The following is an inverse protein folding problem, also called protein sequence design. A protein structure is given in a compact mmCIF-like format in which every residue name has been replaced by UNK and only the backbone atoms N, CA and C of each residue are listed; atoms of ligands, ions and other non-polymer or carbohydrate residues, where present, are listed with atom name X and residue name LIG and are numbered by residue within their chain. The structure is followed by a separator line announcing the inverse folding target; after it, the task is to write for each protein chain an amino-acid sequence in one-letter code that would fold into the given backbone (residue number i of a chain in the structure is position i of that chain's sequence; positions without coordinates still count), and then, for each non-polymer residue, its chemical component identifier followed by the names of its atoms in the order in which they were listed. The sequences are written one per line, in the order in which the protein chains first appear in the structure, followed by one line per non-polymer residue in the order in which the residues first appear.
data_IF_399996570254
#
_entry.id   IF_399996570254
#
_cell.length_a   1.000
_cell.length_b   1.000
_cell.length_c   1.000
_cell.angle_alpha   90.00
_cell.angle_beta   90.00
_cell.angle_gamma   90.00
#
_symmetry.space_group_name_H-M   'P 1'
#
loop_
_entity.id
_entity.type
_entity.pdbx_description
1 polymer ?
#
# COMPACT_ATOMS: atom_id res chain seq x y z
N UNK A 1 7.94 34.58 -24.13
CA UNK A 1 8.16 33.03 -23.78
C UNK A 1 7.83 32.76 -22.36
N UNK A 2 6.45 32.07 -22.05
CA UNK A 2 6.13 31.62 -20.62
C UNK A 2 7.26 31.00 -20.03
N UNK A 3 7.74 31.13 -19.14
CA UNK A 3 8.67 30.23 -18.30
C UNK A 3 7.73 29.36 -18.07
N UNK A 4 7.79 27.82 -18.32
CA UNK A 4 7.36 26.58 -18.07
C UNK A 4 7.72 26.89 -16.51
N UNK A 5 6.20 26.42 -15.68
CA UNK A 5 6.27 26.53 -14.07
C UNK A 5 7.50 25.71 -13.60
N UNK A 6 8.36 25.80 -12.35
CA UNK A 6 9.21 24.60 -12.57
C UNK A 6 8.35 23.63 -11.61
N UNK A 7 8.39 22.73 -12.07
CA UNK A 7 7.61 21.28 -11.45
C UNK A 7 8.06 20.35 -10.53
N UNK A 8 7.39 19.48 -9.45
CA UNK A 8 8.16 18.52 -8.52
C UNK A 8 7.59 17.80 -8.30
N UNK A 9 7.92 16.49 -7.76
CA UNK A 9 7.41 15.27 -7.35
C UNK A 9 6.73 15.00 -5.90
N UNK A 10 5.24 14.99 -5.47
CA UNK A 10 5.23 14.59 -4.39
C UNK A 10 4.87 13.25 -3.97
N UNK A 11 5.53 11.88 -3.67
CA UNK A 11 5.62 10.86 -3.46
C UNK A 11 4.60 10.24 -2.18
N UNK A 12 3.52 9.68 -2.59
CA UNK A 12 2.48 9.48 -0.86
C UNK A 12 2.54 8.28 -0.85
N UNK A 13 2.49 7.67 0.32
CA UNK A 13 2.77 6.49 1.32
C UNK A 13 1.53 6.58 2.37
N UNK A 14 0.90 5.55 2.66
CA UNK A 14 0.00 5.62 3.98
C UNK A 14 0.82 6.11 5.11
N UNK A 15 1.73 6.14 5.51
CA UNK A 15 2.43 6.48 6.77
C UNK A 15 3.04 4.98 7.96
N UNK A 16 3.40 5.19 8.74
CA UNK A 16 4.24 4.70 9.84
C UNK A 16 4.18 4.93 11.09
N UNK A 17 4.17 4.33 12.27
CA UNK A 17 4.76 5.03 13.47
C UNK A 17 6.45 5.75 13.06
N UNK A 18 6.45 6.52 14.01
CA UNK A 18 8.07 6.74 14.01
C UNK A 18 8.94 6.25 14.88
N UNK A 19 8.85 4.92 16.02
CA UNK A 19 9.58 4.04 16.45
C UNK A 19 8.32 2.76 17.12
N UNK A 20 8.73 1.84 16.67
CA UNK A 20 7.73 0.63 17.07
C UNK A 20 7.69 0.81 19.08
N UNK A 21 6.77 1.93 19.46
CA UNK A 21 6.45 1.81 20.68
C UNK A 21 5.28 2.19 20.95
N UNK A 22 4.81 1.84 21.68
CA UNK A 22 3.39 1.75 22.34
C UNK A 22 3.27 3.51 21.76
N UNK A 23 3.74 4.57 22.48
CA UNK A 23 3.43 5.41 22.21
C UNK A 23 3.39 6.11 21.01
N UNK A 24 4.15 5.76 20.43
CA UNK A 24 4.25 6.49 18.53
C UNK A 24 3.14 5.35 17.59
N UNK A 25 3.21 4.08 18.25
CA UNK A 25 2.03 3.64 17.35
C UNK A 25 0.65 4.49 17.96
N UNK A 26 0.19 4.59 19.20
CA UNK A 26 -0.82 5.49 19.65
C UNK A 26 -0.71 6.59 18.89
N UNK A 27 0.34 7.06 18.60
CA UNK A 27 0.20 8.54 18.05
C UNK A 27 -0.27 8.32 16.26
N UNK A 28 0.39 7.49 15.57
CA UNK A 28 -0.20 6.44 14.31
C UNK A 28 -1.01 6.52 14.51
N UNK A 29 -1.61 5.19 14.64
CA UNK A 29 -2.99 5.26 14.59
C UNK A 29 -4.34 5.92 15.57
N UNK A 30 -3.87 6.72 15.86
CA UNK A 30 -4.88 7.98 16.38
C UNK A 30 -5.34 8.46 15.29
N UNK A 31 -4.11 9.08 14.29
CA UNK A 31 -4.73 10.03 12.81
C UNK A 31 -5.00 9.22 11.85
N UNK A 32 -4.76 7.61 11.43
CA UNK A 32 -4.99 6.82 10.93
C UNK A 32 -6.54 6.19 11.24
N UNK A 33 -7.00 5.96 12.38
CA UNK A 33 -8.39 5.69 12.78
C UNK A 33 -9.50 6.94 13.05
N UNK A 34 -8.64 8.15 13.40
CA UNK A 34 -9.74 9.07 12.88
C UNK A 34 -10.00 10.06 11.72
N UNK A 35 -9.67 9.20 10.44
CA UNK A 35 -10.09 9.45 9.18
C UNK A 35 -11.18 9.04 8.70
N UNK A 36 -12.40 9.86 8.54
CA UNK A 36 -13.81 9.33 8.28
C UNK A 36 -13.96 8.30 7.03
N UNK A 37 -12.71 8.43 6.09
CA UNK A 37 -12.56 7.42 5.00
C UNK A 37 -12.07 6.56 5.61
N UNK A 38 -11.15 5.87 6.74
CA UNK A 38 -11.13 4.95 7.09
C UNK A 38 -12.06 4.30 8.19
N UNK A 39 -12.75 5.19 8.74
CA UNK A 39 -13.96 5.26 9.93
C UNK A 39 -15.24 5.47 9.67
N UNK A 40 -16.20 5.31 8.86
CA UNK A 40 -16.92 5.69 8.72
C UNK A 40 -18.25 6.10 9.67
N UNK A 41 -17.36 6.41 11.02
CA UNK A 41 -18.74 6.58 12.08
C UNK A 41 -18.63 8.24 12.57
N UNK A 42 -19.96 8.27 13.08
CA UNK A 42 -20.23 9.64 13.66
C UNK A 42 -18.83 9.87 15.13
N UNK A 43 -18.74 10.76 15.05
CA UNK A 43 -17.06 11.41 15.86
C UNK A 43 -17.44 11.35 16.96
N UNK A 44 -18.47 11.87 17.56
CA UNK A 44 -18.81 11.82 19.12
C UNK A 44 -19.18 10.45 19.94
N UNK A 45 -18.99 9.54 18.69
CA UNK A 45 -19.69 7.99 19.26
C UNK A 45 -17.95 6.92 19.19
N UNK A 46 -17.65 7.47 17.82
CA UNK A 46 -16.35 6.91 17.58
C UNK A 46 -15.14 7.41 18.30
N UNK A 47 -15.06 8.59 18.81
CA UNK A 47 -13.75 9.24 19.65
C UNK A 47 -13.68 8.55 21.05
N UNK A 48 -14.40 8.46 22.12
CA UNK A 48 -14.76 7.88 23.20
C UNK A 48 -14.17 6.24 23.13
N UNK A 49 -14.83 5.76 21.99
CA UNK A 49 -14.66 3.96 21.81
C UNK A 49 -12.82 3.78 21.66
N UNK A 50 -12.22 4.87 20.23
CA UNK A 50 -11.48 4.83 19.89
C UNK A 50 -10.08 5.14 21.12
N UNK A 51 -10.03 6.18 21.75
CA UNK A 51 -9.20 6.65 22.88
C UNK A 51 -9.38 6.09 24.27
N UNK A 52 -10.77 5.48 24.65
CA UNK A 52 -10.98 4.67 25.93
C UNK A 52 -10.70 3.32 25.38
N UNK A 53 -10.68 2.81 25.02
CA UNK A 53 -10.55 1.30 24.34
C UNK A 53 -9.63 0.33 23.57
N UNK A 54 -9.39 1.17 22.36
CA UNK A 54 -9.20 1.09 21.26
C UNK A 54 -7.81 1.29 21.20
N UNK A 55 -6.87 2.08 21.16
CA UNK A 55 -5.85 3.04 21.33
C UNK A 55 -4.87 2.24 22.46
N UNK A 56 -5.61 2.16 23.76
CA UNK A 56 -4.98 1.43 25.04
C UNK A 56 -4.29 0.25 24.89
N UNK A 57 -5.25 -0.65 24.36
CA UNK A 57 -5.58 -2.23 23.83
C UNK A 57 -4.27 -2.22 22.50
N UNK A 58 -4.76 -2.02 21.64
CA UNK A 58 -4.46 -2.31 20.32
C UNK A 58 -2.99 -1.50 20.16
N UNK A 59 -2.64 -0.69 21.02
CA UNK A 59 -1.22 -0.15 20.87
C UNK A 59 0.07 -0.73 21.22
N UNK A 60 0.02 -1.29 22.45
CA UNK A 60 1.22 -1.99 22.87
C UNK A 60 1.59 -3.43 22.17
N UNK A 61 0.53 -3.78 21.54
CA UNK A 61 0.25 -5.14 21.16
C UNK A 61 0.58 -5.49 19.53
N UNK A 62 0.33 -4.01 19.13
CA UNK A 62 0.89 -3.73 17.24
C UNK A 62 2.33 -2.93 17.93
N UNK A 63 2.58 -2.19 18.51
CA UNK A 63 4.07 -1.95 18.96
C UNK A 63 5.28 -3.08 18.92
N UNK A 64 4.65 -4.35 19.48
CA UNK A 64 5.21 -5.80 19.45
C UNK A 64 5.56 -6.28 17.98
N UNK A 65 4.47 -6.33 17.09
CA UNK A 65 4.52 -6.83 15.76
C UNK A 65 5.33 -5.67 15.06
N UNK A 66 5.86 -4.60 15.40
CA UNK A 66 6.51 -3.57 14.67
C UNK A 66 7.93 -3.67 14.97
N UNK A 67 8.10 -4.29 16.39
CA UNK A 67 9.22 -4.40 16.99
C UNK A 67 10.08 -5.47 15.84
N UNK A 68 9.11 -7.03 15.60
CA UNK A 68 9.44 -8.21 14.64
C UNK A 68 10.04 -7.62 13.42
N UNK A 69 9.31 -7.13 12.65
CA UNK A 69 9.29 -6.19 11.54
C UNK A 69 10.52 -5.18 11.09
N UNK A 70 11.22 -4.55 12.41
CA UNK A 70 11.70 -3.18 12.35
C UNK A 70 12.97 -3.20 12.02
N UNK A 71 13.28 -2.59 10.92
CA UNK A 71 14.75 -2.52 10.26
C UNK A 71 15.79 -1.76 10.94
N UNK A 72 16.99 -1.44 10.56
CA UNK A 72 17.66 -0.91 11.40
C UNK A 72 17.58 0.92 11.00
N UNK A 73 17.08 0.81 9.75
CA UNK A 73 16.88 2.46 9.16
C UNK A 73 15.56 2.72 9.20
N UNK A 74 14.64 1.86 10.26
CA UNK A 74 13.29 2.03 10.76
C UNK A 74 12.21 1.49 10.56
N UNK A 75 10.90 1.53 10.08
CA UNK A 75 9.72 0.62 9.92
C UNK A 75 10.41 0.07 8.23
N UNK A 76 9.75 -0.92 7.61
CA UNK A 76 9.94 -1.68 6.39
C UNK A 76 9.74 -0.40 5.22
N UNK A 77 8.19 0.16 5.33
CA UNK A 77 7.04 0.87 4.79
C UNK A 77 7.89 2.11 4.61
N UNK A 78 8.32 2.66 5.72
CA UNK A 78 9.67 4.24 5.73
C UNK A 78 10.82 4.17 5.38
N UNK A 79 11.56 2.57 5.11
CA UNK A 79 12.93 2.72 4.10
C UNK A 79 12.88 2.67 3.30
N UNK A 80 11.20 1.67 2.48
CA UNK A 80 11.35 1.69 1.31
C UNK A 80 10.94 2.75 0.79
N UNK A 81 10.07 3.70 1.06
CA UNK A 81 9.21 4.81 0.58
C UNK A 81 10.61 5.70 0.26
N UNK A 82 11.57 6.02 1.31
CA UNK A 82 12.42 6.77 1.05
C UNK A 82 13.55 6.51 -0.08
N UNK A 83 13.60 5.09 0.24
CA UNK A 83 14.62 4.72 -1.71
C UNK A 83 13.70 4.98 -2.60
N UNK A 84 12.81 4.36 -2.65
CA UNK A 84 12.14 4.48 -3.91
C UNK A 84 12.31 6.08 -4.30
N UNK A 85 11.97 7.06 -3.12
CA UNK A 85 11.57 8.83 -3.60
C UNK A 85 13.03 8.96 -3.81
N UNK A 86 14.57 8.57 -3.50
CA UNK A 86 15.68 8.74 -4.01
C UNK A 86 16.28 8.16 -5.24
N UNK A 87 15.59 7.17 -5.72
CA UNK A 87 15.60 6.51 -7.04
C UNK A 87 15.15 7.19 -7.96
N UNK A 88 13.81 7.69 -7.53
CA UNK A 88 12.85 8.51 -8.56
C UNK A 88 13.66 9.78 -8.95
N UNK A 89 14.01 10.08 -8.16
CA UNK A 89 14.78 11.56 -8.00
C UNK A 89 15.84 11.19 -8.98
N UNK A 90 16.73 10.21 -9.17
CA UNK A 90 18.00 9.92 -9.87
C UNK A 90 17.28 9.82 -11.31
N UNK A 91 16.15 9.42 -11.58
CA UNK A 91 15.42 9.12 -12.46
C UNK A 91 14.52 10.78 -13.01
N UNK A 92 14.08 11.53 -12.70
CA UNK A 92 13.61 12.75 -12.96
C UNK A 92 14.36 13.78 -13.03
N UNK A 93 14.42 14.55 -13.65
CA UNK A 93 15.16 16.32 -13.69
C UNK A 93 14.46 16.95 -13.08
N UNK A 94 13.78 16.83 -12.25
CA UNK A 94 12.94 17.54 -10.69
C UNK A 94 12.84 17.06 -9.61
N UNK A 95 12.43 17.77 -8.83
CA UNK A 95 12.42 17.76 -7.36
C UNK A 95 11.66 16.75 -6.75
N UNK A 96 11.90 15.52 -6.27
CA UNK A 96 11.52 14.55 -5.56
C UNK A 96 10.90 14.31 -4.25
N UNK A 97 9.86 14.67 -3.18
CA UNK A 97 9.44 14.72 -1.86
C UNK A 97 8.99 13.65 -1.51
N UNK A 98 8.72 13.46 -0.46
CA UNK A 98 7.93 12.15 -0.18
C UNK A 98 6.87 12.92 1.08
N UNK A 99 5.93 12.05 1.22
CA UNK A 99 4.66 12.85 1.99
C UNK A 99 3.66 11.34 2.63
N UNK A 100 3.50 11.49 3.71
CA UNK A 100 2.83 10.48 4.24
C UNK A 100 1.20 11.03 4.68
N UNK A 101 0.19 10.10 4.34
CA UNK A 101 -0.82 10.62 4.80
C UNK A 101 -1.34 10.85 6.08
N UNK A 102 -0.32 9.70 6.37
CA UNK A 102 -0.27 9.61 8.36
C UNK A 102 0.56 9.87 8.99
N UNK A 103 1.20 10.44 9.95
CA UNK A 103 2.30 10.35 10.13
C UNK A 103 3.32 11.32 9.76
N UNK A 104 4.84 11.02 9.32
CA UNK A 104 6.09 12.13 9.23
C UNK A 104 6.51 10.73 8.24
N UNK A 105 7.27 11.86 7.13
CA UNK A 105 7.03 13.14 6.90
C UNK A 105 5.57 13.37 6.64
N UNK A 106 4.85 14.76 6.79
CA UNK A 106 3.70 15.02 6.76
C UNK A 106 3.36 15.11 5.09
N UNK A 107 2.12 15.28 4.52
CA UNK A 107 1.59 15.51 3.10
C UNK A 107 2.28 17.38 3.77
N UNK A 108 1.63 18.41 4.59
CA UNK A 108 1.88 19.53 4.21
C UNK A 108 3.75 19.75 4.12
N UNK A 109 4.42 19.53 4.84
CA UNK A 109 5.99 19.36 5.13
C UNK A 109 6.87 18.79 3.41
N UNK A 110 6.01 17.64 2.98
CA UNK A 110 6.34 17.34 1.51
C UNK A 110 6.33 18.57 0.93
N UNK A 111 5.05 19.18 0.95
CA UNK A 111 4.58 20.40 -0.76
C UNK A 111 5.68 21.78 0.58
N UNK A 112 5.71 22.00 1.55
CA UNK A 112 6.84 23.23 1.82
C UNK A 112 8.48 22.87 1.11
N UNK A 113 8.71 21.88 1.38
CA UNK A 113 9.60 21.22 1.07
C UNK A 113 9.87 20.99 -0.43
N UNK A 114 9.06 20.98 -1.42
CA UNK A 114 8.94 21.34 -3.17
C UNK A 114 8.79 22.84 -2.71
N UNK A 115 7.84 23.30 -2.40
CA UNK A 115 8.03 25.14 -2.29
C UNK A 115 9.15 25.89 -1.77
N UNK A 116 10.04 25.06 -0.73
CA UNK A 116 11.41 26.13 -0.88
C UNK A 116 12.02 25.48 -2.05
N UNK A 117 12.05 24.65 -2.48
CA UNK A 117 13.01 24.26 -4.03
C UNK A 117 12.67 25.29 -5.05
N UNK A 118 11.68 25.87 -4.94
CA UNK A 118 11.16 27.06 -5.86
C UNK A 118 10.28 26.40 -6.86
N UNK A 119 9.83 25.10 -7.01
CA UNK A 119 8.62 24.17 -7.54
C UNK A 119 7.29 25.20 -7.34
N UNK A 120 6.38 25.32 -8.65
CA UNK A 120 5.26 25.75 -8.53
C UNK A 120 4.03 24.97 -8.80
N UNK A 121 4.51 24.20 -9.93
CA UNK A 121 3.63 22.64 -9.80
C UNK A 121 3.85 21.34 -9.07
N UNK A 122 3.41 20.84 -8.57
CA UNK A 122 3.46 19.50 -7.65
C UNK A 122 2.95 18.19 -8.62
N UNK A 123 2.94 17.22 -9.23
CA UNK A 123 2.77 16.37 -9.26
C UNK A 123 2.56 15.70 -7.92
N UNK A 124 1.41 14.62 -7.92
CA UNK A 124 1.11 13.77 -6.78
C UNK A 124 1.01 12.49 -7.27
N UNK A 125 1.87 11.40 -6.30
CA UNK A 125 1.59 9.94 -7.25
C UNK A 125 1.71 9.44 -5.87
N UNK A 126 0.27 8.90 -5.36
CA UNK A 126 -0.05 8.06 -4.33
C UNK A 126 0.64 6.51 -4.94
N UNK A 127 1.34 5.99 -3.70
CA UNK A 127 1.59 4.47 -3.95
C UNK A 127 0.96 3.54 -3.60
N UNK A 128 -0.76 3.80 -4.71
CA UNK A 128 -1.88 2.71 -4.42
C UNK A 128 -1.79 2.95 -5.67
N UNK A 129 -1.89 1.35 -5.94
CA UNK A 129 -1.53 0.51 -7.84
C UNK A 129 -3.53 0.93 -7.84
N UNK A 130 -4.47 0.20 -7.07
CA UNK A 130 -5.76 0.53 -7.07
C UNK A 130 -6.39 1.07 -6.46
N UNK A 131 -7.29 2.16 -6.86
CA UNK A 131 -8.08 2.96 -5.87
C UNK A 131 -9.27 2.80 -5.35
N UNK A 132 -9.08 3.46 -4.13
CA UNK A 132 -10.18 3.31 -3.24
C UNK A 132 -10.57 4.11 -2.37
N UNK A 133 -11.45 4.90 -2.02
CA UNK A 133 -11.87 5.88 -0.90
C UNK A 133 -10.91 5.78 0.13
N UNK A 134 -10.54 4.54 0.41
CA UNK A 134 -9.98 4.72 2.27
C UNK A 134 -8.41 4.83 1.60
N UNK A 135 -8.18 4.91 0.59
CA UNK A 135 -6.59 5.06 0.09
C UNK A 135 -6.34 6.67 -0.33
N UNK A 136 -6.49 6.44 -2.23
CA UNK A 136 -6.45 7.33 -3.22
C UNK A 136 -7.11 8.28 -2.93
N UNK A 137 -8.46 8.35 -1.99
CA UNK A 137 -9.60 9.32 -2.01
C UNK A 137 -8.70 10.23 -0.35
N UNK A 138 -8.14 9.48 0.51
CA UNK A 138 -7.69 9.86 1.50
C UNK A 138 -6.67 10.81 1.79
N UNK A 139 -5.87 10.13 0.54
CA UNK A 139 -5.05 11.40 0.29
C UNK A 139 -4.97 12.73 -0.35
N UNK A 140 -6.50 12.73 -1.36
CA UNK A 140 -7.08 13.98 -1.72
C UNK A 140 -7.69 15.18 -0.81
N UNK A 141 -8.16 14.42 0.43
CA UNK A 141 -8.55 14.88 1.33
C UNK A 141 -7.43 15.39 2.20
N UNK A 142 -6.15 14.44 2.25
CA UNK A 142 -4.77 15.64 3.01
C UNK A 142 -4.24 16.23 2.40
N UNK A 143 -3.96 16.25 1.21
CA UNK A 143 -3.82 17.39 0.04
C UNK A 143 -4.37 18.49 0.45
N UNK A 144 -5.97 18.51 0.33
CA UNK A 144 -6.83 19.88 0.27
C UNK A 144 -6.15 20.18 1.51
N UNK A 145 -6.45 19.30 2.93
CA UNK A 145 -5.89 20.06 4.50
C UNK A 145 -4.89 20.57 4.07
N UNK A 146 -3.52 19.79 3.70
CA UNK A 146 -2.20 20.61 3.67
C UNK A 146 -2.36 22.21 2.81
N UNK A 147 -2.64 21.55 1.48
CA UNK A 147 -3.06 23.10 0.74
C UNK A 147 -3.39 24.70 1.86
N UNK A 148 -4.48 24.01 2.33
CA UNK A 148 -4.81 25.35 3.52
C UNK A 148 -3.78 25.68 4.33
N UNK A 149 -3.13 25.35 4.30
CA UNK A 149 -1.69 26.01 5.77
C UNK A 149 -0.49 26.50 4.84
N UNK A 150 -0.61 26.44 3.27
CA UNK A 150 -0.10 27.27 2.86
C UNK A 150 -0.30 28.71 2.61
N UNK A 151 0.48 29.67 2.81
CA UNK A 151 0.46 30.90 1.86
C UNK A 151 0.11 30.94 0.63
N UNK A 152 1.10 30.61 -0.11
CA UNK A 152 0.35 30.52 -1.56
C UNK A 152 0.38 28.78 -1.57
N UNK A 153 -0.74 28.36 -2.64
CA UNK A 153 -1.24 27.24 -3.18
C UNK A 153 -0.37 27.06 -4.56
N UNK A 154 0.56 25.82 -4.32
CA UNK A 154 0.77 25.52 -6.11
C UNK A 154 -0.08 24.82 -6.81
N UNK A 155 -0.18 25.46 -8.38
CA UNK A 155 -0.49 23.94 -9.29
C UNK A 155 -0.58 22.40 -8.70
N UNK A 156 -1.37 22.08 -8.85
CA UNK A 156 -1.24 20.27 -8.86
C UNK A 156 -1.67 19.42 -9.86
N UNK A 157 -1.53 18.05 -9.79
CA UNK A 157 -2.07 17.28 -10.52
C UNK A 157 -1.87 15.93 -9.39
N UNK A 158 -2.30 14.76 -10.30
CA UNK A 158 -2.81 14.32 -9.48
C UNK A 158 -2.78 12.18 -10.32
N UNK A 159 -2.05 11.69 -9.84
CA UNK A 159 -2.01 10.33 -10.57
C UNK A 159 -2.92 9.59 -9.67
N UNK A 160 -4.17 9.04 -10.34
CA UNK A 160 -5.38 8.53 -9.64
C UNK A 160 -5.06 6.90 -9.31
N UNK A 161 -5.28 6.22 -9.78
CA UNK A 161 -4.24 4.64 -10.02
C UNK A 161 -3.68 4.30 -11.29
N UNK A 162 -3.05 3.15 -10.91
CA UNK A 162 -2.18 2.88 -12.42
C UNK A 162 -2.06 1.23 -12.38
N UNK A 163 -3.02 0.59 -11.78
CA UNK A 163 -3.55 -0.88 -11.52
C UNK A 163 -3.35 -1.74 -12.87
N UNK A 164 -3.22 -1.04 -13.80
CA UNK A 164 -3.68 -1.75 -14.82
C UNK A 164 -2.57 -1.29 -16.14
N UNK A 165 -1.70 -0.30 -15.69
CA UNK A 165 -0.98 0.40 -16.49
C UNK A 165 0.32 -0.58 -16.91
N UNK A 166 0.70 -1.42 -17.98
CA UNK A 166 1.41 -1.76 -18.62
C UNK A 166 2.89 -2.22 -17.90
N UNK A 167 3.24 -1.32 -17.32
CA UNK A 167 4.56 -1.66 -16.80
C UNK A 167 4.82 -1.50 -15.48
N UNK A 168 3.72 -1.37 -14.33
CA UNK A 168 3.52 -2.34 -13.64
C UNK A 168 2.94 -3.30 -13.64
N UNK A 169 2.40 -4.12 -14.23
CA UNK A 169 2.01 -5.54 -14.47
C UNK A 169 3.55 -6.29 -14.75
N UNK A 170 3.53 -5.57 -15.34
CA UNK A 170 5.52 -6.35 -16.00
C UNK A 170 6.07 -6.64 -14.80
N UNK A 171 6.39 -4.97 -14.45
CA UNK A 171 7.02 -4.88 -12.85
C UNK A 171 6.54 -6.47 -12.40
N UNK A 172 5.26 -6.69 -11.88
CA UNK A 172 4.82 -7.45 -10.81
C UNK A 172 5.04 -9.03 -11.80
N UNK A 173 5.12 -8.94 -12.89
CA UNK A 173 5.17 -10.44 -13.41
C UNK A 173 6.42 -10.63 -13.59
N UNK A 174 7.61 -10.28 -13.68
CA UNK A 174 9.30 -9.87 -13.59
C UNK A 174 9.23 -10.22 -11.95
N UNK A 175 9.26 -9.77 -11.39
CA UNK A 175 9.46 -10.11 -9.97
C UNK A 175 9.15 -12.05 -9.55
N UNK A 176 7.70 -11.55 -9.33
CA UNK A 176 6.97 -13.10 -9.74
C UNK A 176 8.46 -14.43 -10.38
N UNK A 177 8.51 -13.94 -11.82
CA UNK A 177 9.30 -14.80 -12.39
C UNK A 177 10.54 -14.81 -11.64
N UNK A 178 11.64 -13.95 -11.49
CA UNK A 178 12.73 -13.58 -10.71
C UNK A 178 12.25 -14.84 -9.36
N UNK A 179 11.52 -14.71 -8.37
CA UNK A 179 11.17 -15.70 -7.23
C UNK A 179 11.26 -17.09 -7.56
N UNK A 180 10.66 -17.36 -8.82
CA UNK A 180 10.61 -18.78 -9.15
C UNK A 180 11.59 -19.32 -10.12
N UNK A 181 12.65 -18.50 -10.44
CA UNK A 181 14.13 -19.25 -11.06
C UNK A 181 14.56 -19.54 -9.98
N UNK A 182 14.48 -18.58 -8.66
CA UNK A 182 15.63 -19.11 -7.32
C UNK A 182 14.92 -19.73 -6.33
N UNK A 183 13.50 -19.95 -6.61
CA UNK A 183 12.83 -20.48 -4.89
C UNK A 183 11.87 -21.57 -5.80
N UNK A 184 11.79 -21.91 -6.92
CA UNK A 184 11.03 -22.77 -7.45
C UNK A 184 9.75 -22.19 -7.65
N UNK A 185 8.40 -22.67 -8.69
CA UNK A 185 7.27 -22.72 -8.55
C UNK A 185 6.46 -22.85 -7.71
N UNK A 186 5.64 -22.74 -7.14
CA UNK A 186 4.62 -23.30 -6.56
C UNK A 186 3.31 -23.55 -7.38
N UNK A 187 2.45 -24.55 -6.88
CA UNK A 187 1.30 -25.21 -6.89
C UNK A 187 0.08 -23.85 -8.09
N UNK A 188 0.35 -22.98 -7.24
CA UNK A 188 -1.14 -21.68 -7.26
C UNK A 188 -0.66 -20.44 -6.63
N UNK A 189 -0.43 -19.29 -7.14
CA UNK A 189 -0.41 -17.64 -7.17
C UNK A 189 -1.47 -17.56 -6.25
N UNK A 190 -1.44 -16.80 -5.55
CA UNK A 190 -2.61 -15.77 -4.66
C UNK A 190 -2.63 -14.22 -4.68
N UNK A 191 -2.96 -13.63 -4.94
CA UNK A 191 -2.80 -12.27 -4.87
C UNK A 191 -3.93 -11.73 -3.80
N UNK A 192 -2.99 -11.22 -2.81
CA UNK A 192 -3.52 -10.91 -1.59
C UNK A 192 -3.77 -9.34 -1.28
N UNK A 193 -4.68 -9.10 -1.09
CA UNK A 193 -4.91 -7.67 -1.36
C UNK A 193 -5.48 -6.85 -0.13
N UNK A 194 -5.35 -5.70 0.65
CA UNK A 194 -6.07 -5.29 2.06
C UNK A 194 -7.21 -4.97 1.69
N UNK A 195 -8.50 -5.75 2.29
CA UNK A 195 -9.69 -6.06 2.40
C UNK A 195 -10.60 -5.03 2.60
N UNK A 196 -11.00 -3.86 2.54
CA UNK A 196 -12.27 -3.18 2.67
C UNK A 196 -13.77 -3.37 3.46
N UNK A 197 -14.44 -2.86 4.10
CA UNK A 197 -15.71 -2.95 4.36
C UNK A 197 -16.62 -3.40 2.82
N UNK A 198 -17.47 -5.05 2.97
CA UNK A 198 -18.33 -4.61 1.68
C UNK A 198 -19.09 -3.49 1.52
N UNK A 199 -19.76 -2.85 2.23
CA UNK A 199 -20.88 -1.24 1.89
C UNK A 199 -20.04 -0.51 1.36
N UNK A 200 -18.49 -0.17 1.26
CA UNK A 200 -17.74 0.63 0.37
C UNK A 200 -18.35 0.43 -0.77
N UNK A 201 -17.39 -1.09 -1.34
CA UNK A 201 -17.90 -1.35 -2.58
C UNK A 201 -19.27 -1.44 -3.18
N UNK A 202 -20.62 -1.83 -2.44
CA UNK A 202 -21.46 -1.61 -2.74
C UNK A 202 -22.33 -0.16 -2.47
N UNK A 203 -21.74 0.63 -2.37
CA UNK A 203 -21.91 2.38 -2.26
C UNK A 203 -21.32 3.26 -3.36
N UNK A 204 -20.21 2.18 -3.99
CA UNK A 204 -19.77 2.32 -5.15
C UNK A 204 -18.06 2.54 -5.41
N UNK A 205 -17.20 2.27 -4.67
CA UNK A 205 -15.89 2.08 -4.63
C UNK A 205 -15.63 0.89 -5.58
N UNK A 206 -14.70 1.65 -6.41
CA UNK A 206 -14.17 0.84 -7.37
C UNK A 206 -13.03 -0.22 -7.37
N UNK A 207 -12.52 -0.57 -5.49
CA UNK A 207 -11.28 -1.27 -5.49
C UNK A 207 -11.07 -2.58 -5.70
N UNK A 208 -12.64 -3.52 -5.96
CA UNK A 208 -12.32 -4.51 -5.84
C UNK A 208 -12.44 -5.08 -7.54
N UNK A 209 -12.74 -3.80 -8.53
CA UNK A 209 -12.57 -4.44 -9.78
C UNK A 209 -11.24 -3.99 -10.46
N UNK A 210 -10.63 -3.01 -9.75
CA UNK A 210 -9.29 -2.70 -10.23
C UNK A 210 -8.25 -3.96 -9.43
N UNK A 211 -8.37 -4.69 -8.04
CA UNK A 211 -7.43 -5.75 -7.86
C UNK A 211 -7.86 -7.05 -9.07
N UNK A 212 -9.40 -7.07 -9.00
CA UNK A 212 -9.93 -8.20 -10.37
C UNK A 212 -8.48 -7.99 -11.80
N UNK A 213 -8.99 -6.71 -12.34
CA UNK A 213 -7.59 -6.54 -13.35
C UNK A 213 -6.30 -6.42 -13.06
N UNK A 214 -6.17 -6.43 -12.22
CA UNK A 214 -4.50 -6.11 -11.88
C UNK A 214 -4.48 -8.11 -11.99
N UNK A 215 -5.04 -8.76 -10.92
CA UNK A 215 -4.75 -10.24 -10.93
C UNK A 215 -5.19 -10.80 -12.09
N UNK A 216 -5.88 -10.65 -12.81
CA UNK A 216 -6.49 -11.48 -14.58
C UNK A 216 -5.00 -10.54 -15.16
N UNK A 217 -4.92 -9.30 -15.65
CA UNK A 217 -3.75 -8.88 -16.04
C UNK A 217 -2.41 -9.57 -15.91
N UNK A 218 -2.13 -9.93 -14.25
CA UNK A 218 -0.96 -10.58 -13.86
C UNK A 218 -0.90 -12.20 -14.88
N UNK A 219 -1.70 -12.47 -14.53
CA UNK A 219 -1.50 -13.98 -15.03
C UNK A 219 -2.28 -14.23 -16.31
N UNK A 220 -2.40 -13.24 -17.42
CA UNK A 220 -2.25 -13.25 -18.99
C UNK A 220 -0.53 -12.88 -18.96
N UNK A 221 0.00 -11.98 -18.34
CA UNK A 221 1.43 -11.71 -18.27
C UNK A 221 2.46 -13.11 -17.92
N UNK A 222 1.50 -13.55 -16.88
CA UNK A 222 2.02 -15.02 -16.53
C UNK A 222 2.23 -15.97 -17.25
N UNK A 223 1.54 -16.22 -18.01
CA UNK A 223 0.76 -17.29 -18.87
C UNK A 223 0.32 -18.20 -18.08
N UNK A 224 -0.34 -17.67 -17.08
CA UNK A 224 -0.84 -18.50 -15.73
C UNK A 224 -2.68 -19.11 -16.40
N UNK A 225 -3.10 -19.77 -16.11
CA UNK A 225 -4.74 -20.73 -16.29
C UNK A 225 -5.46 -19.63 -14.65
N UNK A 226 -6.23 -19.45 -14.98
CA UNK A 226 -7.42 -19.26 -13.89
C UNK A 226 -7.69 -20.14 -12.96
N UNK A 227 -7.17 -21.35 -12.90
CA UNK A 227 -6.86 -22.51 -11.91
C UNK A 227 -5.33 -22.52 -11.21
N UNK A 228 -4.66 -21.61 -11.70
CA UNK A 228 -3.50 -21.49 -10.87
C UNK A 228 -3.06 -20.13 -10.44
N UNK A 229 -4.49 -19.02 -10.68
CA UNK A 229 -3.91 -18.09 -9.91
C UNK A 229 -5.35 -17.44 -9.45
N UNK A 230 -5.00 -16.47 -8.06
CA UNK A 230 -6.58 -16.25 -8.06
C UNK A 230 -6.73 -14.88 -7.03
N UNK A 231 -6.76 -14.43 -6.53
CA UNK A 231 -7.26 -13.52 -5.45
C UNK A 231 -8.06 -13.76 -4.33
N UNK A 232 -7.37 -12.52 -3.11
CA UNK A 232 -7.96 -12.70 -1.76
C UNK A 232 -8.02 -11.45 -0.99
N UNK A 233 -8.80 -11.21 0.36
CA UNK A 233 -8.45 -10.25 0.80
C UNK A 233 -8.29 -9.93 2.31
N UNK A 234 -7.67 -9.43 3.12
CA UNK A 234 -6.56 -9.71 4.14
C UNK A 234 -6.96 -8.43 4.98
N UNK A 235 -6.63 -8.68 6.09
CA UNK A 235 -6.55 -7.79 7.01
C UNK A 235 -7.90 -7.30 7.82
N UNK A 236 -8.88 -8.00 7.61
CA UNK A 236 -10.45 -7.54 7.85
C UNK A 236 -10.25 -8.02 9.52
N UNK A 237 -11.03 -6.63 10.13
CA UNK A 237 -11.37 -6.22 11.95
C UNK A 237 -12.90 -6.72 11.67
N UNK A 238 -13.38 -6.17 13.12
CA UNK A 238 -14.68 -6.16 14.08
C UNK A 238 -15.19 -6.65 13.17
N UNK A 239 -17.00 -6.65 13.18
CA UNK A 239 -17.96 -7.66 13.28
C UNK A 239 -18.73 -7.54 11.64
N UNK A 240 -18.37 -6.46 11.15
CA UNK A 240 -18.73 -5.99 9.47
C UNK A 240 -18.56 -7.03 8.45
N UNK A 241 -19.08 -7.22 7.53
CA UNK A 241 -18.81 -7.96 6.89
C UNK A 241 -17.91 -7.12 5.59
N UNK A 242 -16.59 -7.70 5.15
CA UNK A 242 -15.62 -7.38 4.24
C UNK A 242 -15.78 -7.97 2.89
N UNK A 243 -14.68 -7.21 2.27
CA UNK A 243 -14.83 -8.34 0.97
C UNK A 243 -14.49 -10.05 0.84
N UNK A 244 -14.62 -10.17 0.19
CA UNK A 244 -14.28 -11.67 0.26
C UNK A 244 -13.54 -12.27 -1.45
N UNK A 245 -12.95 -13.26 -1.33
CA UNK A 245 -12.52 -14.16 -0.56
C UNK A 245 -11.79 -13.40 0.70
N UNK A 246 -11.76 -14.21 1.86
CA UNK A 246 -10.57 -14.19 3.01
C UNK A 246 -9.18 -15.07 2.79
N UNK A 247 -8.39 -14.25 2.79
CA UNK A 247 -7.25 -14.26 2.59
C UNK A 247 -6.55 -15.85 3.65
N UNK A 248 -7.16 -15.60 5.09
CA UNK A 248 -6.63 -16.50 5.75
C UNK A 248 -7.56 -18.07 5.85
N UNK A 249 -8.78 -17.83 5.20
CA UNK A 249 -10.18 -18.93 4.75
C UNK A 249 -9.59 -19.20 3.50
N UNK A 250 -8.75 -18.58 2.56
CA UNK A 250 -8.68 -19.42 1.15
C UNK A 250 -7.40 -19.92 1.48
N UNK A 251 -6.59 -19.77 2.46
CA UNK A 251 -5.44 -20.67 2.71
C UNK A 251 -5.55 -21.97 3.75
N UNK A 252 -6.59 -21.85 4.22
CA UNK A 252 -7.26 -22.99 5.24
C UNK A 252 -7.70 -23.90 4.28
N UNK A 253 -8.79 -23.83 3.19
CA UNK A 253 -9.08 -24.59 2.22
C UNK A 253 -8.47 -25.19 1.07
N UNK A 254 -7.31 -24.46 0.87
CA UNK A 254 -6.95 -24.90 -0.68
C UNK A 254 -6.28 -25.80 -0.90
N UNK A 255 -5.56 -25.92 0.45
CA UNK A 255 -4.72 -27.66 0.61
C UNK A 255 -5.70 -29.22 0.17
N UNK A 256 -6.90 -28.45 0.60
CA UNK A 256 -7.95 -29.80 -0.12
C UNK A 256 -8.53 -29.98 -1.22
N UNK A 257 -7.87 -28.74 -1.91
CA UNK A 257 -8.11 -28.80 -3.64
C UNK A 257 -7.02 -29.51 -4.16
N UNK A 258 -5.84 -29.91 -3.57
CA UNK A 258 -4.65 -30.20 -3.80
C UNK A 258 -3.18 -29.16 -3.73
N UNK A 259 -3.65 -28.22 -3.73
CA UNK A 259 -2.63 -27.15 -3.51
C UNK A 259 -1.73 -27.34 -2.21
N UNK A 260 -0.54 -27.89 -2.35
CA UNK A 260 0.60 -28.22 -1.34
C UNK A 260 1.46 -26.83 -1.64
N UNK A 261 1.97 -26.05 -2.75
CA UNK A 261 2.68 -25.14 -2.47
C UNK A 261 2.23 -24.15 -3.04
N UNK A 262 2.43 -22.62 -2.36
CA UNK A 262 1.51 -21.92 -2.23
C UNK A 262 2.36 -20.52 -2.45
N UNK A 263 2.24 -19.53 -3.94
CA UNK A 263 3.00 -18.69 -4.04
C UNK A 263 2.29 -17.39 -3.68
N UNK A 264 2.13 -16.28 -2.74
CA UNK A 264 1.68 -15.66 -2.41
C UNK A 264 2.27 -13.67 -2.47
N UNK A 265 1.42 -13.29 -2.86
CA UNK A 265 2.27 -11.66 -2.97
C UNK A 265 0.77 -10.73 -2.50
N UNK A 266 1.26 -9.62 -2.38
CA UNK A 266 0.67 -8.44 -2.50
C UNK A 266 0.26 -7.41 -2.66
N UNK A 267 -0.26 -7.12 -4.06
CA UNK A 267 0.06 -6.16 -5.63
C UNK A 267 -0.83 -4.99 -4.89
N UNK A 268 -1.75 -4.29 -3.94
CA UNK A 268 -1.92 -2.93 -3.34
C UNK A 268 -0.82 -2.79 -2.44
N UNK A 269 -0.03 -3.28 -2.44
CA UNK A 269 1.19 -2.69 -1.39
C UNK A 269 2.54 -2.36 -2.17
N UNK A 270 2.99 -1.03 -2.49
CA UNK A 270 4.16 -1.29 -3.13
C UNK A 270 5.33 -1.03 -2.69
N UNK A 271 5.41 -1.27 -1.15
CA UNK A 271 6.45 -1.33 -0.10
C UNK A 271 6.24 -2.79 0.71
N UNK A 272 6.84 -2.85 1.30
CA UNK A 272 6.82 -4.43 2.59
C UNK A 272 6.51 -3.47 3.56
N UNK A 273 5.63 -3.85 4.26
CA UNK A 273 5.08 -3.31 5.57
C UNK A 273 4.64 -4.00 6.17
N UNK A 274 3.84 -3.72 8.00
CA UNK A 274 3.61 -4.52 8.88
C UNK A 274 2.51 -5.55 8.22
N UNK A 275 1.49 -5.03 7.23
CA UNK A 275 0.42 -5.98 6.85
C UNK A 275 1.19 -7.28 5.82
N UNK A 276 2.37 -7.05 5.00
CA UNK A 276 2.90 -7.71 4.48
C UNK A 276 4.00 -9.04 4.98
N UNK A 277 5.12 -8.63 5.78
CA UNK A 277 5.77 -9.22 6.78
C UNK A 277 5.17 -10.05 7.96
N UNK A 278 4.64 -9.58 8.48
CA UNK A 278 3.85 -9.72 9.86
C UNK A 278 2.79 -10.86 9.62
N UNK A 279 1.47 -10.36 8.85
CA UNK A 279 0.55 -11.09 8.17
C UNK A 279 0.95 -11.48 7.64
N UNK A 280 1.05 -11.82 6.12
CA UNK A 280 0.81 -12.82 5.07
C UNK A 280 2.43 -13.70 5.55
N UNK A 281 3.80 -12.78 5.54
CA UNK A 281 4.96 -14.00 5.95
C UNK A 281 4.77 -14.58 6.87
N UNK A 282 4.14 -14.31 8.09
CA UNK A 282 4.03 -14.74 9.47
C UNK A 282 3.06 -15.63 9.43
N UNK A 283 1.79 -14.72 9.62
CA UNK A 283 0.02 -15.24 10.46
C UNK A 283 -0.06 -16.28 9.16
N UNK A 284 -0.07 -15.98 8.26
CA UNK A 284 -1.09 -16.15 7.39
C UNK A 284 -0.24 -17.93 6.57
N UNK A 285 1.14 -17.59 6.77
CA UNK A 285 2.14 -18.74 6.48
C UNK A 285 1.56 -19.90 7.05
N UNK A 286 1.67 -19.62 8.49
CA UNK A 286 1.06 -20.72 9.73
C UNK A 286 0.18 -21.48 9.41
N UNK A 287 -1.27 -20.59 8.90
CA UNK A 287 -2.80 -20.83 8.89
C UNK A 287 -2.72 -22.01 7.47
N UNK A 288 -1.55 -21.83 6.38
CA UNK A 288 -1.43 -22.54 5.34
C UNK A 288 -0.68 -24.12 5.76
N UNK A 289 0.33 -23.93 6.58
CA UNK A 289 1.15 -24.89 6.74
C UNK A 289 0.49 -25.86 7.88
N UNK A 290 -0.64 -25.29 8.76
CA UNK A 290 -1.36 -25.82 9.69
C UNK A 290 -2.66 -26.30 9.07
N UNK A 291 -2.84 -26.18 7.59
CA UNK A 291 -3.85 -26.64 6.77
C UNK A 291 -3.72 -27.57 6.03
N UNK A 292 -2.18 -28.62 6.17
CA UNK A 292 -1.36 -29.48 5.55
C UNK A 292 -0.92 -28.88 3.74
N UNK A 293 -0.66 -27.35 4.22
CA UNK A 293 0.36 -27.08 3.23
C UNK A 293 1.80 -27.77 3.70
N UNK A 294 2.50 -27.53 2.03
CA UNK A 294 4.05 -28.30 2.50
C UNK A 294 5.17 -26.91 2.15
N UNK A 295 4.96 -26.08 1.35
CA UNK A 295 5.63 -24.79 1.37
C UNK A 295 5.12 -23.43 0.94
N UNK A 296 5.25 -22.42 1.80
CA UNK A 296 4.53 -21.46 1.68
C UNK A 296 5.61 -20.27 0.92
N UNK A 297 5.79 -19.54 0.18
CA UNK A 297 6.70 -18.85 -0.55
C UNK A 297 5.83 -17.06 -0.24
N UNK A 298 6.33 -16.19 0.61
CA UNK A 298 6.24 -14.88 0.19
C UNK A 298 7.12 -13.98 -0.43
N UNK A 299 6.44 -14.00 -2.22
CA UNK A 299 7.26 -12.89 -3.21
C UNK A 299 6.73 -11.34 -2.55
N UNK A 300 8.12 -10.55 -2.23
CA UNK A 300 8.24 -9.42 -1.59
C UNK A 300 7.83 -7.94 -2.58
N UNK A 301 6.91 -7.14 -1.96
CA UNK A 301 6.82 -6.33 -2.46
C UNK A 301 7.73 -5.95 -3.59
N UNK A 302 6.92 -5.11 -4.15
CA UNK A 302 8.18 -4.56 -5.71
C UNK A 302 9.22 -3.61 -4.72
N UNK A 303 8.96 -2.90 -3.99
CA UNK A 303 9.97 -2.14 -2.84
C UNK A 303 10.50 -0.82 -3.86
N UNK A 304 11.74 -0.90 -3.67
CA UNK A 304 12.64 0.05 -4.43
C UNK A 304 13.59 -0.69 -5.29
N UNK A 305 12.57 -1.84 -6.29
CA UNK A 305 13.04 -2.11 -7.60
C UNK A 305 13.30 -1.60 -8.90
N UNK A 306 14.15 -1.91 -10.10
CA UNK A 306 14.54 -0.46 -10.71
C UNK A 306 13.56 -0.70 -11.61
N UNK A 307 12.42 -1.59 -11.87
CA UNK A 307 11.33 -1.65 -12.84
C UNK A 307 10.13 -1.18 -12.16
N UNK A 308 10.06 -0.78 -10.54
CA UNK A 308 9.37 0.04 -10.20
C UNK A 308 9.54 1.21 -9.93
N UNK A 309 10.50 1.59 -10.05
CA UNK A 309 11.05 2.96 -10.21
C UNK A 309 10.87 3.57 -11.53
N UNK A 310 11.06 2.88 -12.60
CA UNK A 310 10.87 3.06 -13.92
C UNK A 310 9.38 3.26 -14.24
N UNK A 311 8.84 2.34 -14.08
CA UNK A 311 7.50 2.78 -14.09
C UNK A 311 6.54 4.07 -13.58
N UNK A 312 6.91 4.08 -11.90
CA UNK A 312 6.74 5.42 -11.22
C UNK A 312 7.36 6.83 -12.29
N UNK A 313 8.56 6.52 -12.66
CA UNK A 313 9.15 7.71 -13.76
C UNK A 313 8.37 7.88 -15.06
N UNK A 314 8.05 7.12 -15.82
CA UNK A 314 6.90 6.94 -16.60
C UNK A 314 5.44 7.42 -16.06
N UNK A 315 4.69 7.21 -15.22
CA UNK A 315 3.47 7.76 -14.29
C UNK A 315 3.91 9.07 -14.41
N UNK A 316 5.06 9.68 -13.91
CA UNK A 316 5.44 10.80 -13.72
C UNK A 316 5.74 11.90 -15.10
N UNK A 317 6.69 11.65 -16.31
CA UNK A 317 6.70 12.05 -17.32
C UNK A 317 5.50 12.10 -17.82
N UNK A 318 4.54 11.28 -18.21
CA UNK A 318 2.99 11.67 -18.38
C UNK A 318 2.52 12.84 -17.81
N UNK A 319 2.92 13.41 -16.78
CA UNK A 319 2.31 14.42 -16.73
C UNK A 319 3.11 16.32 -16.75
N UNK A 320 4.68 16.10 -16.88
CA UNK A 320 5.37 16.98 -16.75
C UNK A 320 5.43 17.23 -18.51
#
# INVERSE_FOLDING_TARGET
MQTKNKQGVLLVNLGTPDEPTAPAVKRFLSQFLHDHRVVDMTRWLWCPILHGVILPIRSPKVAKLYESVWMEEGSPLMVYSKRQAKKLAQHLDVPVELGMTYGNPSLQSGFEALIAQGVEEVIVLPLYPQYSGTTTAAVSDGITKALKQLPVMPAFSFIRDYHDHPMYIEALAHSVRQYWEEHGKGDYLLCSYHGIPKRYADNGDIYPQHCEATTRLLGEALGLSSDQIGMAYQSRFGREEWLQPYTDKTLETITSKGVKKIDIMTPAFSSDCLETLEEIAGENKEIFMEAGGEQFHYIPCLNDDDMHIDMMAELVRSKL
#
